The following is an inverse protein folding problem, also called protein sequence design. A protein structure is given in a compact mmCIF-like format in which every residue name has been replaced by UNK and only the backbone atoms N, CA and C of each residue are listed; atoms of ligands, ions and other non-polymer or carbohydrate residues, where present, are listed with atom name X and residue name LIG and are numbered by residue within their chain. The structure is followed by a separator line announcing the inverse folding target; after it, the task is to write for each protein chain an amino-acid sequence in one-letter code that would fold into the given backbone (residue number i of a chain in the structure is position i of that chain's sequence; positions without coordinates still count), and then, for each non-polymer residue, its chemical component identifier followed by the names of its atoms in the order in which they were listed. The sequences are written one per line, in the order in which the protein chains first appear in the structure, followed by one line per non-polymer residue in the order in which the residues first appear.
data_IF_391922311562
#
_entry.id   IF_391922311562
#
_cell.length_a   1.000
_cell.length_b   1.000
_cell.length_c   1.000
_cell.angle_alpha   90.00
_cell.angle_beta   90.00
_cell.angle_gamma   90.00
#
_symmetry.space_group_name_H-M   'P 1'
#
loop_
_entity.id
_entity.type
_entity.pdbx_description
1 polymer ?
#
# COMPACT_ATOMS: atom_id res chain seq x y z
N UNK A 1 -0.49 1.76 16.89
CA UNK A 1 -0.39 2.77 15.58
C UNK A 1 -1.14 2.73 14.14
N UNK A 2 -2.53 2.97 13.83
CA UNK A 2 -3.10 2.78 13.05
C UNK A 2 -3.19 3.65 11.75
N UNK A 3 -3.07 2.73 10.58
CA UNK A 3 -2.45 3.16 9.36
C UNK A 3 -2.96 4.37 9.01
N UNK A 4 -2.82 5.28 8.20
CA UNK A 4 -3.32 6.15 8.04
C UNK A 4 -4.30 5.93 6.89
N UNK A 5 -4.64 4.70 6.77
CA UNK A 5 -5.76 3.88 5.90
C UNK A 5 -7.24 4.79 6.27
N UNK A 6 -7.44 4.88 7.51
CA UNK A 6 -8.35 6.04 7.86
C UNK A 6 -9.02 7.24 7.13
N UNK A 7 -7.36 8.15 6.85
CA UNK A 7 -7.87 9.52 6.39
C UNK A 7 -7.47 9.48 4.97
N UNK A 8 -6.79 8.44 4.24
CA UNK A 8 -6.97 8.02 2.98
C UNK A 8 -8.37 7.50 2.63
N UNK A 9 -9.24 6.52 2.95
CA UNK A 9 -10.55 5.90 2.84
C UNK A 9 -11.50 7.26 2.94
N UNK A 10 -10.98 8.65 4.22
CA UNK A 10 -12.18 9.42 4.08
C UNK A 10 -12.16 10.30 3.21
N UNK A 11 -10.96 10.75 2.87
CA UNK A 11 -10.44 11.42 1.49
C UNK A 11 -11.20 10.59 0.28
N UNK A 12 -11.14 9.94 -0.15
CA UNK A 12 -11.30 9.12 -1.42
C UNK A 12 -12.44 9.10 -1.52
N UNK A 13 -13.66 8.84 0.12
CA UNK A 13 -15.02 8.87 0.20
C UNK A 13 -15.68 10.17 0.08
N UNK A 14 -15.24 11.15 0.30
CA UNK A 14 -15.38 12.51 0.52
C UNK A 14 -15.45 13.16 -1.00
N UNK A 15 -14.24 12.83 -1.50
CA UNK A 15 -13.96 12.82 -3.01
C UNK A 15 -15.40 12.27 -3.71
N UNK A 16 -15.38 10.98 -3.60
CA UNK A 16 -16.17 9.82 -4.07
C UNK A 16 -17.85 10.41 -4.37
N UNK A 17 -18.17 11.04 -2.50
CA UNK A 17 -19.76 11.77 -2.87
C UNK A 17 -19.08 12.98 -3.24
N UNK A 18 -18.76 13.65 -2.99
CA UNK A 18 -18.95 15.24 -3.82
C UNK A 18 -18.34 15.21 -5.65
N UNK A 19 -18.14 14.21 -6.37
CA UNK A 19 -18.22 14.20 -7.41
C UNK A 19 -19.62 13.14 -7.98
N UNK A 20 -20.02 12.22 -7.31
CA UNK A 20 -21.38 11.93 -7.48
C UNK A 20 -22.63 12.79 -7.14
N UNK A 21 -22.41 13.60 -6.57
CA UNK A 21 -23.22 14.48 -6.27
C UNK A 21 -23.34 15.65 -7.18
N UNK A 22 -22.30 16.37 -7.39
CA UNK A 22 -21.76 17.03 -8.32
C UNK A 22 -22.75 16.63 -10.18
N UNK A 23 -22.44 14.97 -10.26
CA UNK A 23 -22.81 14.40 -11.69
C UNK A 23 -24.24 14.37 -11.09
N UNK A 24 -24.59 14.00 -9.96
CA UNK A 24 -25.98 13.88 -10.15
C UNK A 24 -26.87 15.25 -10.41
N UNK A 25 -26.82 16.68 -9.81
CA UNK A 25 -26.71 17.69 -10.27
C UNK A 25 -26.36 17.99 -11.45
N UNK A 26 -25.51 17.77 -12.23
CA UNK A 26 -25.38 18.01 -13.55
C UNK A 26 -26.41 17.38 -14.52
N UNK A 27 -26.54 15.68 -14.25
CA UNK A 27 -27.81 15.31 -15.18
C UNK A 27 -28.99 15.82 -14.58
N UNK A 28 -29.54 15.81 -13.55
CA UNK A 28 -30.64 16.78 -13.32
C UNK A 28 -31.12 18.01 -13.84
N UNK A 29 -29.71 19.01 -13.78
CA UNK A 29 -29.93 20.36 -13.90
C UNK A 29 -30.09 20.80 -15.70
N UNK A 30 -29.02 19.51 -15.85
CA UNK A 30 -28.64 19.91 -17.53
C UNK A 30 -29.32 18.52 -18.95
N UNK A 31 -30.34 17.90 -17.81
CA UNK A 31 -31.47 16.66 -18.54
C UNK A 31 -31.53 17.49 -19.69
N UNK A 32 -31.82 16.76 -20.96
CA UNK A 32 -32.87 17.29 -22.23
C UNK A 32 -34.22 17.49 -22.05
N UNK A 33 -34.85 18.90 -21.67
CA UNK A 33 -36.34 19.05 -21.92
C UNK A 33 -36.60 18.81 -23.78
N UNK A 34 -37.94 18.51 -23.85
CA UNK A 34 -38.40 17.91 -25.47
C UNK A 34 -38.96 19.50 -25.63
N UNK A 35 -38.26 19.71 -26.73
CA UNK A 35 -38.49 20.85 -27.65
C UNK A 35 -37.40 22.24 -27.40
N UNK A 36 -36.49 21.64 -26.31
CA UNK A 36 -35.57 22.51 -25.68
C UNK A 36 -34.42 22.19 -27.31
N UNK A 37 -33.12 23.42 -27.20
CA UNK A 37 -31.71 23.02 -27.71
C UNK A 37 -31.33 22.41 -28.30
N UNK A 38 -30.91 21.66 -29.64
CA UNK A 38 -30.11 20.65 -29.64
C UNK A 38 -28.76 20.51 -29.07
N UNK A 39 -28.45 21.95 -29.16
CA UNK A 39 -26.45 22.26 -28.84
C UNK A 39 -26.63 22.92 -27.62
N UNK A 40 -26.00 22.49 -26.10
CA UNK A 40 -25.63 23.65 -25.17
C UNK A 40 -25.21 24.70 -25.64
N UNK A 41 -24.89 25.81 -24.83
CA UNK A 41 -23.95 27.00 -24.68
C UNK A 41 -22.96 26.45 -23.49
N UNK A 42 -21.93 26.30 -23.29
CA UNK A 42 -21.04 26.10 -22.07
C UNK A 42 -20.17 27.93 -21.96
N UNK A 43 -20.25 28.44 -21.04
CA UNK A 43 -19.68 29.48 -20.64
C UNK A 43 -18.21 29.47 -21.03
N UNK A 44 -17.79 30.65 -21.87
CA UNK A 44 -16.37 30.61 -21.84
C UNK A 44 -15.46 31.22 -20.29
N UNK A 45 -14.48 30.51 -20.43
CA UNK A 45 -13.83 30.80 -19.28
C UNK A 45 -12.77 32.25 -19.71
N UNK A 46 -12.97 33.28 -19.02
CA UNK A 46 -11.89 34.06 -18.85
C UNK A 46 -10.33 33.37 -18.15
N UNK A 47 -9.28 33.96 -19.14
CA UNK A 47 -7.91 34.20 -18.89
C UNK A 47 -8.03 33.34 -17.27
N UNK A 48 -7.93 34.38 -16.64
CA UNK A 48 -8.17 34.06 -14.65
C UNK A 48 -8.96 32.88 -15.03
N UNK A 49 -9.79 32.49 -14.91
CA UNK A 49 -10.52 31.41 -14.50
C UNK A 49 -9.79 29.98 -15.65
N UNK A 50 -9.22 30.10 -16.73
CA UNK A 50 -8.92 29.02 -17.36
C UNK A 50 -6.94 29.14 -16.54
N UNK A 51 -6.70 29.87 -15.95
CA UNK A 51 -4.99 29.72 -15.16
C UNK A 51 -6.23 28.95 -14.14
N UNK A 52 -6.75 29.99 -12.91
CA UNK A 52 -7.46 28.93 -11.51
C UNK A 52 -7.51 27.47 -11.88
N UNK A 53 -8.30 26.95 -12.76
CA UNK A 53 -8.81 26.05 -12.61
C UNK A 53 -7.74 24.33 -13.33
N UNK A 54 -6.22 25.20 -13.56
CA UNK A 54 -5.49 24.27 -13.50
C UNK A 54 -3.88 24.63 -12.49
N UNK A 55 -4.25 25.80 -12.05
CA UNK A 55 -3.09 25.80 -10.48
C UNK A 55 -3.86 25.85 -8.96
N UNK A 56 -5.27 25.90 -9.28
CA UNK A 56 -5.76 25.48 -7.87
C UNK A 56 -5.43 24.01 -7.95
N UNK A 57 -5.86 22.84 -8.50
CA UNK A 57 -5.59 21.80 -8.16
C UNK A 57 -4.16 21.35 -8.42
N UNK A 58 -3.55 21.52 -9.48
CA UNK A 58 -1.90 21.21 -9.34
C UNK A 58 -1.70 21.72 -7.91
N UNK A 59 -1.88 22.26 -7.22
CA UNK A 59 -1.19 22.86 -5.63
C UNK A 59 -1.71 21.70 -4.50
N UNK A 60 -3.10 22.11 -4.66
CA UNK A 60 -3.77 20.65 -3.93
C UNK A 60 -3.36 19.35 -3.89
N UNK A 61 -3.40 18.79 -5.34
CA UNK A 61 -2.68 17.68 -5.51
C UNK A 61 -1.64 17.39 -5.16
N UNK A 62 -0.27 18.64 -5.19
CA UNK A 62 1.06 18.62 -4.90
C UNK A 62 1.50 18.61 -3.42
N UNK A 63 0.71 19.39 -2.57
CA UNK A 63 0.69 19.76 -1.48
C UNK A 63 -0.02 18.31 -0.69
N UNK A 64 -0.39 17.49 -1.16
CA UNK A 64 -1.44 16.22 -0.50
C UNK A 64 -0.30 15.06 -0.92
N UNK A 65 0.52 15.26 -2.34
CA UNK A 65 1.20 14.50 -2.57
C UNK A 65 3.04 14.47 -1.79
N UNK A 66 3.07 15.49 -1.19
CA UNK A 66 4.13 15.79 -0.40
C UNK A 66 4.04 15.74 0.80
N UNK A 67 2.63 15.83 1.30
CA UNK A 67 2.31 14.98 2.76
C UNK A 67 2.80 13.72 2.71
N UNK A 68 2.00 12.80 1.84
CA UNK A 68 1.84 11.39 1.73
C UNK A 68 3.65 10.91 1.74
N UNK A 69 4.35 11.69 0.69
CA UNK A 69 5.45 11.11 0.30
C UNK A 69 6.56 10.91 1.89
N UNK A 70 6.01 12.23 2.62
CA UNK A 70 6.94 12.75 3.71
C UNK A 70 6.45 11.13 4.66
N UNK A 71 5.45 11.01 4.75
CA UNK A 71 5.00 10.06 6.24
C UNK A 71 5.40 8.79 5.18
N UNK A 72 5.11 8.48 3.72
CA UNK A 72 5.76 7.50 3.72
C UNK A 72 7.18 7.12 3.61
N UNK A 73 8.30 8.01 3.37
CA UNK A 73 9.18 7.50 4.08
C UNK A 73 9.90 7.45 5.48
N UNK A 74 8.73 7.59 6.76
CA UNK A 74 9.06 7.65 7.71
C UNK A 74 8.66 6.12 7.72
N UNK A 75 7.62 5.45 7.77
CA UNK A 75 7.08 4.25 7.63
C UNK A 75 7.87 3.61 6.60
N UNK A 76 8.72 3.96 5.66
CA UNK A 76 9.84 3.16 5.06
C UNK A 76 10.74 2.84 5.72
N UNK A 77 11.44 4.16 6.50
CA UNK A 77 12.41 3.70 7.04
C UNK A 77 12.19 2.86 8.27
N UNK A 78 10.98 2.65 9.16
CA UNK A 78 10.53 1.79 10.12
C UNK A 78 10.63 0.27 9.70
N UNK A 79 10.01 0.25 8.62
CA UNK A 79 10.02 -1.43 8.29
C UNK A 79 11.64 -1.93 7.43
N UNK A 80 12.36 -1.06 7.67
CA UNK A 80 14.03 -0.98 7.19
C UNK A 80 14.97 -0.89 8.25
N UNK A 81 14.27 -0.56 9.85
CA UNK A 81 14.53 -0.20 10.74
C UNK A 81 15.00 -2.18 11.60
N UNK A 82 15.53 -2.79 11.03
CA UNK A 82 15.33 -4.20 11.60
C UNK A 82 16.33 -3.99 13.10
N UNK A 83 15.67 -4.52 14.18
CA UNK A 83 16.46 -4.79 15.39
C UNK A 83 17.71 -5.26 15.82
N UNK A 84 18.28 -5.32 16.61
CA UNK A 84 19.96 -6.19 16.62
C UNK A 84 19.25 -7.13 17.79
N UNK A 85 18.16 -7.30 18.22
CA UNK A 85 18.19 -8.55 19.06
C UNK A 85 17.05 -9.37 18.32
N UNK A 86 17.67 -9.40 17.00
CA UNK A 86 16.20 -10.74 15.98
C UNK A 86 16.70 -11.95 15.62
N UNK A 87 16.11 -13.09 16.03
CA UNK A 87 16.13 -13.87 15.16
C UNK A 87 16.39 -14.17 13.79
N UNK A 88 17.56 -14.31 13.42
CA UNK A 88 17.57 -14.65 12.00
C UNK A 88 17.37 -15.99 11.13
N UNK A 89 16.44 -16.24 10.39
CA UNK A 89 16.37 -17.23 9.80
C UNK A 89 16.26 -17.09 8.28
N UNK A 90 17.30 -18.46 7.61
CA UNK A 90 16.72 -18.25 6.06
C UNK A 90 15.46 -18.63 5.62
N UNK A 91 15.52 -17.85 3.97
CA UNK A 91 14.32 -18.37 3.39
C UNK A 91 14.00 -18.82 2.51
N UNK A 92 14.35 -20.14 1.48
CA UNK A 92 14.63 -19.95 0.37
C UNK A 92 12.75 -20.53 -0.23
N UNK A 93 12.75 -19.76 -1.43
CA UNK A 93 11.44 -20.04 -2.11
C UNK A 93 11.72 -20.51 -3.05
N UNK A 94 10.47 -21.60 -3.62
CA UNK A 94 10.72 -22.67 -4.94
C UNK A 94 9.39 -23.05 -4.72
N UNK A 95 9.08 -23.28 -6.15
CA UNK A 95 8.03 -23.46 -7.13
C UNK A 95 7.22 -25.40 -5.96
N UNK A 96 6.38 -25.35 -5.23
CA UNK A 96 5.66 -24.44 -4.55
C UNK A 96 5.73 -24.47 -3.31
N UNK A 97 6.82 -24.27 -2.31
CA UNK A 97 7.22 -24.52 -1.06
C UNK A 97 7.96 -23.09 -0.63
N UNK A 98 7.76 -23.03 0.88
CA UNK A 98 8.83 -21.99 1.49
C UNK A 98 9.48 -22.78 2.50
N UNK A 99 10.99 -23.14 2.36
CA UNK A 99 11.77 -23.12 3.11
C UNK A 99 12.39 -22.31 3.80
N UNK A 100 12.32 -22.81 5.42
CA UNK A 100 12.86 -22.14 6.35
C UNK A 100 14.27 -22.68 7.27
N UNK A 101 14.95 -21.93 7.00
CA UNK A 101 16.69 -22.53 7.57
C UNK A 101 16.45 -21.78 9.39
N UNK A 102 16.67 -22.68 10.16
CA UNK A 102 16.76 -21.89 11.46
C UNK A 102 17.99 -22.07 11.92
N UNK A 103 18.89 -20.82 13.07
CA UNK A 103 20.48 -20.92 13.49
C UNK A 103 20.78 -22.47 13.87
N UNK A 104 20.02 -23.10 14.83
CA UNK A 104 20.00 -24.40 15.17
C UNK A 104 19.73 -25.25 14.50
N UNK A 105 20.17 -25.56 12.81
CA UNK A 105 19.94 -26.27 11.69
C UNK A 105 18.68 -27.13 11.37
N UNK A 106 17.56 -26.66 12.15
CA UNK A 106 16.14 -27.38 12.18
C UNK A 106 15.62 -26.65 10.44
N UNK A 107 15.09 -27.52 9.74
CA UNK A 107 14.68 -26.60 8.93
C UNK A 107 13.30 -27.44 8.89
N UNK A 108 11.91 -26.07 8.50
CA UNK A 108 10.32 -26.81 8.31
C UNK A 108 9.94 -25.89 6.62
N UNK A 109 9.12 -26.77 6.35
CA UNK A 109 8.94 -26.62 5.33
C UNK A 109 7.54 -25.93 5.20
N UNK A 110 6.93 -24.48 4.43
CA UNK A 110 5.41 -24.39 4.55
C UNK A 110 4.88 -23.48 5.94
N UNK A 111 5.83 -23.91 6.75
CA UNK A 111 4.84 -23.44 8.43
C UNK A 111 6.35 -23.05 9.05
N UNK A 112 5.92 -21.98 9.20
CA UNK A 112 7.28 -20.76 9.67
C UNK A 112 6.77 -20.67 11.74
N UNK A 113 7.85 -21.24 12.52
CA UNK A 113 7.71 -21.55 13.92
C UNK A 113 8.58 -20.25 14.83
N UNK A 114 7.90 -19.38 15.22
CA UNK A 114 8.64 -18.43 15.66
C UNK A 114 8.53 -18.07 17.01
N UNK A 115 9.49 -17.55 18.42
CA UNK A 115 8.89 -17.17 19.03
C UNK A 115 8.30 -16.16 19.30
N UNK A 116 7.37 -15.78 20.06
CA UNK A 116 6.71 -13.68 20.76
C UNK A 116 7.51 -13.91 21.52
N UNK A 117 7.32 -12.26 21.11
CA UNK A 117 8.42 -11.01 21.96
C UNK A 117 9.64 -10.87 21.62
N UNK A 118 10.03 -11.88 20.21
CA UNK A 118 11.24 -11.41 19.80
C UNK A 118 11.04 -10.89 17.94
N UNK A 119 11.88 -10.06 17.70
CA UNK A 119 12.19 -9.85 16.48
C UNK A 119 12.59 -10.52 15.43
N UNK A 120 11.91 -10.97 14.35
CA UNK A 120 12.31 -11.70 13.44
C UNK A 120 12.67 -11.42 11.90
N UNK A 121 14.14 -11.89 11.77
CA UNK A 121 14.12 -10.96 10.00
C UNK A 121 14.62 -12.41 9.16
N UNK A 122 13.93 -12.64 8.25
CA UNK A 122 13.85 -13.11 7.40
C UNK A 122 14.49 -12.71 6.47
N UNK A 123 15.86 -13.81 6.58
CA UNK A 123 16.87 -13.48 4.74
C UNK A 123 16.27 -14.00 3.76
N UNK A 124 15.83 -13.64 2.72
CA UNK A 124 14.60 -14.74 1.41
C UNK A 124 15.31 -14.65 0.29
N UNK A 125 15.77 -15.86 -0.30
CA UNK A 125 16.46 -16.13 -1.65
C UNK A 125 15.47 -16.63 -2.84
N UNK A 126 15.58 -16.72 -3.54
CA UNK A 126 14.65 -18.07 -4.50
C UNK A 126 15.55 -18.79 -5.42
N UNK A 127 15.38 -20.34 -5.27
CA UNK A 127 15.95 -20.96 -6.05
C UNK A 127 15.58 -21.58 -7.41
N UNK A 128 14.65 -20.39 -8.24
CA UNK A 128 14.05 -20.96 -9.18
C UNK A 128 13.38 -19.58 -9.78
N UNK A 129 12.33 -18.72 -9.42
CA UNK A 129 11.88 -17.60 -9.90
C UNK A 129 11.39 -16.71 -8.99
N UNK A 130 10.91 -15.61 -9.06
CA UNK A 130 10.24 -14.59 -8.04
C UNK A 130 8.91 -15.23 -7.44
N UNK A 131 9.31 -15.20 -6.07
CA UNK A 131 8.26 -15.37 -5.30
C UNK A 131 7.70 -14.49 -4.48
N UNK A 132 6.82 -14.36 -3.89
CA UNK A 132 6.57 -12.85 -2.54
C UNK A 132 5.67 -13.35 -1.53
N UNK A 133 6.71 -13.23 -0.32
CA UNK A 133 6.42 -14.15 0.82
C UNK A 133 5.67 -12.68 1.69
N UNK A 134 3.93 -13.36 1.53
CA UNK A 134 3.06 -12.69 2.67
C UNK A 134 2.95 -12.61 3.50
N UNK A 135 2.79 -11.77 5.05
CA UNK A 135 2.36 -12.05 6.02
C UNK A 135 1.47 -11.48 6.79
N UNK A 136 0.27 -11.48 5.94
CA UNK A 136 -0.98 -11.01 6.62
C UNK A 136 -1.27 -10.16 7.78
N UNK A 137 -1.16 -10.62 9.03
CA UNK A 137 -0.83 -10.25 10.21
C UNK A 137 -0.06 -9.26 10.87
N UNK A 138 1.01 -9.08 9.51
CA UNK A 138 2.30 -8.05 10.20
C UNK A 138 2.14 -6.84 9.12
N UNK A 139 1.51 -7.26 8.03
CA UNK A 139 0.94 -6.82 6.82
C UNK A 139 2.26 -6.37 6.32
N UNK A 140 3.43 -7.21 6.27
CA UNK A 140 5.31 -7.51 5.53
C UNK A 140 4.79 -8.42 4.18
N UNK A 141 5.25 -7.67 3.21
CA UNK A 141 5.50 -8.28 2.08
C UNK A 141 6.96 -8.43 1.48
N UNK A 142 7.92 -8.99 1.15
CA UNK A 142 9.28 -8.82 -0.03
C UNK A 142 8.67 -9.43 -0.38
N UNK A 143 10.18 -9.90 -1.97
CA UNK A 143 10.06 -10.67 -2.95
C UNK A 143 11.25 -11.29 -3.00
N UNK A 144 11.39 -12.30 -2.63
CA UNK A 144 12.39 -13.24 -2.89
C UNK A 144 12.86 -13.59 -4.39
N UNK A 145 13.82 -13.55 -4.47
CA UNK A 145 14.71 -13.56 -6.39
C UNK A 145 15.36 -14.47 -6.46
N UNK A 146 15.77 -15.20 -7.42
CA UNK A 146 17.47 -15.62 -7.87
C UNK A 146 18.23 -14.62 -7.57
N UNK A 147 19.33 -14.90 -6.96
CA UNK A 147 20.83 -14.39 -7.29
C UNK A 147 20.65 -12.81 -6.18
N UNK A 148 20.00 -13.31 -5.63
CA UNK A 148 19.77 -12.24 -4.84
C UNK A 148 19.10 -12.01 -3.46
N UNK A 149 19.89 -11.69 -2.25
CA UNK A 149 19.03 -12.14 -0.33
C UNK A 149 18.49 -10.38 -0.64
N UNK A 150 17.11 -10.64 -0.27
CA UNK A 150 16.43 -9.27 0.47
C UNK A 150 15.98 -9.90 1.52
N UNK A 151 15.32 -9.24 2.07
CA UNK A 151 15.07 -9.21 4.01
C UNK A 151 13.56 -8.80 3.66
N UNK A 152 13.18 -8.92 5.00
CA UNK A 152 11.65 -9.13 5.81
C UNK A 152 11.69 -9.17 7.63
N UNK A 153 11.00 -7.89 7.62
CA UNK A 153 11.30 -8.08 9.34
C UNK A 153 10.66 -7.81 10.03
N UNK A 154 9.86 -8.70 10.92
CA UNK A 154 8.12 -8.53 11.90
C UNK A 154 8.60 -8.44 13.45
N UNK A 155 7.49 -8.31 13.86
CA UNK A 155 7.53 -8.53 15.99
C UNK A 155 6.21 -9.50 16.11
N UNK A 156 6.32 -10.47 16.03
CA UNK A 156 5.23 -11.38 16.69
C UNK A 156 4.90 -11.01 18.28
N UNK A 157 4.03 -9.92 18.59
CA UNK A 157 3.76 -9.45 19.76
C UNK A 157 2.76 -10.50 20.74
N UNK A 158 2.00 -11.68 20.22
CA UNK A 158 1.25 -12.04 20.84
C UNK A 158 1.63 -13.74 20.52
N UNK A 159 1.23 -15.03 20.78
CA UNK A 159 1.44 -16.30 20.47
C UNK A 159 -0.10 -16.17 19.45
N UNK A 160 0.29 -17.01 18.21
CA UNK A 160 -0.98 -16.55 16.96
C UNK A 160 -0.68 -18.06 16.12
N UNK A 161 -1.71 -18.39 15.55
CA UNK A 161 -1.30 -19.46 14.04
C UNK A 161 -1.81 -18.42 12.96
N UNK A 162 -0.88 -18.18 11.70
CA UNK A 162 -1.18 -17.52 11.12
C UNK A 162 -1.42 -18.82 9.67
N UNK A 163 -2.40 -18.44 8.51
CA UNK A 163 -2.12 -19.51 7.78
C UNK A 163 -1.99 -18.25 6.53
N UNK A 164 -0.93 -18.10 5.95
CA UNK A 164 -0.55 -17.38 4.82
C UNK A 164 -1.09 -18.64 3.38
#
# INVERSE_FOLDING_TARGET
MELPLGEVLIDITVIGIVFALMTAYFIWRYRRVPGGPRVGSGPKLSPAAAIGWAVIPAFVFLADDFFLAANGWVLWNKFRDVPADRLEIHLESGMYSWDYTYPNGVQTQNELIVPAGKPILLRMTSRDTLHSHFIPDFRVKEDSMPGRTTFLWFLPRRPARNTS
#
